data_IF_876718545328
#
_entry.id   IF_876718545328
#
_cell.length_a   1.000
_cell.length_b   1.000
_cell.length_c   1.000
_cell.angle_alpha   90.00
_cell.angle_beta   90.00
_cell.angle_gamma   90.00
#
_symmetry.space_group_name_H-M   'P 1'
#
loop_
_entity.id
_entity.type
_entity.pdbx_description
1 polymer ?
#
# COMPACT_ATOMS: atom_id res chain seq x y z
N UNK A 1 5.93 -8.98 8.50
CA UNK A 1 4.73 -9.27 8.41
C UNK A 1 3.33 -8.72 9.39
N UNK A 2 2.25 -8.69 9.39
CA UNK A 2 1.59 -7.62 9.82
C UNK A 2 0.05 -8.04 9.93
N UNK A 3 -0.27 -7.36 11.39
CA UNK A 3 -1.51 -8.10 12.00
C UNK A 3 -2.64 -7.44 10.65
N UNK A 4 -3.75 -8.17 10.36
CA UNK A 4 -4.66 -7.73 9.36
C UNK A 4 -6.00 -8.03 10.47
N UNK A 5 -6.91 -7.38 10.31
CA UNK A 5 -7.99 -7.24 10.61
C UNK A 5 -8.77 -7.51 9.80
N UNK A 6 -9.80 -8.53 10.21
CA UNK A 6 -11.16 -8.96 9.18
C UNK A 6 -12.41 -8.88 9.79
N UNK A 7 -13.42 -7.98 9.38
CA UNK A 7 -14.99 -7.13 9.91
C UNK A 7 -15.82 -8.38 10.19
N UNK A 8 -15.61 -9.69 8.60
CA UNK A 8 -16.89 -10.52 8.41
C UNK A 8 -16.23 -12.00 8.65
N UNK A 9 -16.79 -13.11 8.78
CA UNK A 9 -16.56 -13.90 8.42
C UNK A 9 -16.47 -14.52 7.10
N UNK A 10 -15.59 -15.62 6.65
CA UNK A 10 -15.22 -15.77 5.18
C UNK A 10 -14.04 -16.58 5.14
N UNK A 11 -13.87 -16.77 3.69
CA UNK A 11 -12.67 -17.21 3.08
C UNK A 11 -11.51 -16.59 2.71
N UNK A 12 -10.11 -16.86 3.40
CA UNK A 12 -8.82 -15.85 3.19
C UNK A 12 -8.39 -17.04 2.02
N UNK A 13 -8.35 -16.42 0.93
CA UNK A 13 -7.22 -17.04 -0.23
C UNK A 13 -5.93 -16.31 -0.22
N UNK A 14 -4.91 -17.28 -0.42
CA UNK A 14 -3.46 -16.79 -1.17
C UNK A 14 -3.29 -16.93 -2.56
N UNK A 15 -2.54 -15.95 -3.05
CA UNK A 15 -2.05 -16.67 -4.70
C UNK A 15 -0.72 -16.16 -4.68
N UNK A 16 0.08 -16.97 -5.55
CA UNK A 16 1.28 -16.58 -5.86
C UNK A 16 1.77 -15.39 -6.55
N UNK A 17 2.37 -14.92 -7.43
CA UNK A 17 2.98 -14.57 -8.40
C UNK A 17 2.28 -14.54 -9.91
N UNK A 18 1.89 -15.93 -10.45
CA UNK A 18 1.45 -16.60 -11.67
C UNK A 18 -0.08 -16.67 -11.62
N UNK A 19 -0.55 -15.80 -9.70
CA UNK A 19 -2.06 -16.64 -9.68
C UNK A 19 -2.88 -17.68 -9.35
N UNK A 20 -1.56 -18.70 -8.83
CA UNK A 20 -2.15 -19.70 -8.29
C UNK A 20 -2.34 -19.64 -7.19
N UNK A 21 -3.74 -20.34 -6.96
CA UNK A 21 -3.91 -20.64 -5.33
C UNK A 21 -3.67 -21.34 -4.63
N UNK A 22 -2.21 -21.09 -3.77
CA UNK A 22 -1.01 -21.62 -2.66
C UNK A 22 -1.67 -21.76 -1.11
N UNK A 23 -2.60 -21.10 -0.90
CA UNK A 23 -3.27 -21.41 0.39
C UNK A 23 -4.74 -21.16 0.48
N UNK A 24 -5.49 -21.59 1.73
CA UNK A 24 -6.92 -21.19 1.75
C UNK A 24 -7.03 -21.16 3.29
N UNK A 25 -8.34 -20.65 3.86
CA UNK A 25 -8.20 -20.81 5.30
C UNK A 25 -9.52 -20.06 5.23
N UNK A 26 -10.81 -20.71 6.29
CA UNK A 26 -11.71 -19.67 6.56
C UNK A 26 -11.48 -19.19 8.32
N UNK A 27 -12.29 -18.08 7.90
CA UNK A 27 -11.71 -16.74 8.75
C UNK A 27 -13.08 -16.18 9.46
N UNK A 28 -13.01 -16.08 10.96
CA UNK A 28 -14.11 -15.63 11.61
C UNK A 28 -14.01 -13.98 11.86
N UNK A 29 -15.54 -13.47 12.04
CA UNK A 29 -15.91 -12.15 11.88
C UNK A 29 -15.33 -11.66 13.09
N UNK A 30 -14.23 -10.58 12.89
CA UNK A 30 -13.69 -9.71 14.27
C UNK A 30 -11.81 -10.52 14.12
N UNK A 31 -11.76 -11.78 13.55
CA UNK A 31 -10.57 -12.65 13.53
C UNK A 31 -9.45 -11.24 13.05
N UNK A 32 -8.42 -11.57 14.01
CA UNK A 32 -6.71 -10.57 13.80
C UNK A 32 -6.08 -11.88 13.37
N UNK A 33 -5.35 -11.88 12.13
CA UNK A 33 -4.23 -12.46 11.59
C UNK A 33 -2.99 -12.02 11.06
N UNK A 34 -2.03 -12.68 11.50
CA UNK A 34 -0.43 -12.45 10.99
C UNK A 34 -0.15 -12.68 9.92
N UNK A 35 -0.41 -11.85 8.60
CA UNK A 35 0.04 -12.06 7.51
C UNK A 35 1.22 -11.63 6.75
N UNK A 36 2.00 -12.16 5.91
CA UNK A 36 3.30 -12.32 5.57
C UNK A 36 3.24 -10.81 4.44
N UNK A 37 4.23 -9.57 4.22
CA UNK A 37 3.98 -9.26 3.41
C UNK A 37 3.97 -9.61 2.62
N UNK A 38 3.54 -8.82 1.21
CA UNK A 38 3.57 -8.95 -0.46
C UNK A 38 4.22 -8.11 -1.15
N UNK A 39 4.85 -8.62 -2.00
CA UNK A 39 5.48 -7.78 -2.86
C UNK A 39 4.96 -8.45 -3.92
N UNK A 40 4.72 -9.69 -5.00
CA UNK A 40 4.42 -10.37 -6.13
C UNK A 40 3.25 -11.41 -5.96
N UNK A 41 3.30 -11.99 -4.79
CA UNK A 41 1.93 -12.78 -4.35
C UNK A 41 0.81 -11.45 -3.67
N UNK A 42 -0.63 -12.14 -4.08
CA UNK A 42 -1.92 -11.05 -3.11
C UNK A 42 -2.72 -11.78 -2.29
N UNK A 43 -3.50 -11.49 -1.84
CA UNK A 43 -4.61 -11.69 -1.21
C UNK A 43 -5.96 -12.06 -1.36
N UNK A 44 -6.67 -12.58 -1.29
CA UNK A 44 -8.40 -12.56 -1.23
C UNK A 44 -9.01 -12.60 -0.46
N UNK A 45 -9.98 -12.06 0.27
CA UNK A 45 -11.06 -12.21 1.09
C UNK A 45 -12.12 -11.10 0.72
N UNK A 46 -13.58 -12.12 0.92
CA UNK A 46 -14.89 -11.95 0.68
C UNK A 46 -15.03 -11.00 -1.02
N UNK A 47 -14.18 -11.55 -1.92
CA UNK A 47 -13.99 -10.94 -3.27
C UNK A 47 -13.23 -9.57 -3.65
N UNK A 48 -12.44 -9.18 -2.15
CA UNK A 48 -11.52 -7.93 -2.30
C UNK A 48 -10.05 -8.64 -2.36
N UNK A 49 -9.38 -8.13 -3.44
CA UNK A 49 -7.97 -8.22 -3.28
C UNK A 49 -7.08 -7.63 -2.55
N UNK A 50 -6.10 -7.56 -1.56
CA UNK A 50 -5.20 -7.28 -1.39
C UNK A 50 -4.06 -7.33 -1.09
N UNK A 51 -3.16 -6.46 -0.82
CA UNK A 51 -1.89 -6.96 -0.17
C UNK A 51 -1.43 -6.41 1.11
N UNK A 52 -0.31 -6.87 1.89
CA UNK A 52 0.13 -6.04 3.37
C UNK A 52 1.55 -5.64 3.40
N UNK A 53 1.30 -4.42 3.67
CA UNK A 53 2.63 -3.76 3.37
C UNK A 53 3.10 -3.15 5.24
N UNK A 54 4.56 -3.38 5.04
CA UNK A 54 4.58 -2.30 6.65
C UNK A 54 4.17 -0.91 6.88
N UNK A 55 3.84 -0.57 8.25
CA UNK A 55 3.11 0.46 8.88
C UNK A 55 2.46 0.16 10.26
N UNK A 56 2.27 1.34 10.94
CA UNK A 56 1.73 0.93 12.62
C UNK A 56 0.52 0.90 12.29
N UNK A 57 0.00 -0.04 13.44
CA UNK A 57 -1.06 -0.75 13.74
C UNK A 57 -1.47 -1.69 13.13
N UNK A 58 -2.54 -2.46 13.33
CA UNK A 58 -3.80 -3.20 12.72
C UNK A 58 -4.00 -3.06 11.04
N UNK A 59 -3.97 -3.90 10.30
CA UNK A 59 -4.33 -3.58 8.56
C UNK A 59 -5.60 -3.69 8.76
N UNK A 60 -6.61 -2.97 8.29
CA UNK A 60 -7.94 -3.21 7.63
C UNK A 60 -7.81 -3.72 5.70
N UNK A 61 -7.73 -5.27 5.46
CA UNK A 61 -7.84 -5.72 4.35
C UNK A 61 -7.90 -4.73 2.97
N UNK A 62 -9.23 -3.95 3.52
CA UNK A 62 -9.45 -2.84 2.40
C UNK A 62 -8.38 -1.78 2.25
N UNK A 63 -7.80 -1.34 2.96
CA UNK A 63 -7.09 -0.13 3.23
C UNK A 63 -5.86 -0.23 1.96
N UNK A 64 -5.74 -1.74 1.23
CA UNK A 64 -4.21 -1.69 0.50
C UNK A 64 -4.56 -2.68 -0.64
N UNK A 65 -5.67 -2.36 -1.65
CA UNK A 65 -6.23 -3.15 -2.52
C UNK A 65 -5.29 -3.66 -3.22
N UNK A 66 -3.91 -3.36 -3.37
CA UNK A 66 -2.75 -3.76 -4.12
C UNK A 66 -1.34 -3.57 -4.29
N UNK A 67 -0.41 -4.09 -4.09
CA UNK A 67 0.78 -3.80 -4.05
C UNK A 67 1.82 -2.70 -4.60
N UNK A 68 1.46 -1.69 -4.14
CA UNK A 68 2.06 -0.21 -4.15
C UNK A 68 3.70 -0.53 -4.18
N UNK A 69 4.39 -0.13 -5.20
CA UNK A 69 5.44 -0.07 -4.83
C UNK A 69 6.28 1.25 -6.27
N UNK A 70 7.10 2.09 -5.08
CA UNK A 70 7.31 3.40 -5.96
C UNK A 70 8.44 3.65 -6.39
N UNK A 71 9.33 2.97 -6.43
CA UNK A 71 10.63 2.39 -7.16
C UNK A 71 10.96 3.17 -8.47
N UNK A 72 9.45 2.96 -9.45
CA UNK A 72 9.62 4.63 -10.55
C UNK A 72 9.19 5.91 -10.62
N UNK A 73 8.48 6.20 -9.40
CA UNK A 73 7.87 7.15 -9.00
C UNK A 73 8.94 8.31 -9.18
N UNK A 74 8.90 9.35 -10.05
CA UNK A 74 10.32 10.27 -10.18
C UNK A 74 9.97 11.17 -8.85
N UNK A 75 11.33 11.69 -8.22
CA UNK A 75 10.95 12.96 -7.63
C UNK A 75 10.66 13.89 -7.91
N UNK A 76 11.29 14.14 -9.17
CA UNK A 76 10.48 15.51 -9.94
C UNK A 76 9.07 15.54 -10.69
N UNK A 77 8.38 14.52 -10.22
CA UNK A 77 7.27 13.99 -10.83
C UNK A 77 6.41 14.53 -9.20
N UNK A 78 6.68 14.23 -8.09
CA UNK A 78 6.32 14.50 -6.96
C UNK A 78 6.25 16.24 -6.51
N UNK A 79 7.68 16.72 -7.07
CA UNK A 79 8.25 18.42 -6.76
C UNK A 79 7.34 19.05 -7.75
N UNK A 80 6.97 18.60 -8.84
CA UNK A 80 6.68 19.51 -9.91
C UNK A 80 5.16 19.51 -9.90
N UNK A 81 4.31 18.45 -8.76
CA UNK A 81 2.98 18.66 -8.75
C UNK A 81 2.94 19.45 -7.76
N UNK A 82 3.64 19.13 -6.18
CA UNK A 82 3.15 19.91 -4.67
C UNK A 82 4.18 21.16 -5.25
N UNK A 83 4.83 21.79 -6.03
CA UNK A 83 5.54 22.98 -5.69
C UNK A 83 5.12 23.85 -6.77
N UNK A 84 4.47 23.20 -7.68
CA UNK A 84 3.98 24.30 -8.87
C UNK A 84 2.57 23.80 -9.53
N UNK A 85 2.00 22.60 -8.88
CA UNK A 85 0.72 22.68 -9.58
C UNK A 85 1.08 22.03 -10.75
N UNK A 86 1.49 21.76 -11.72
CA UNK A 86 2.07 20.66 -12.74
C UNK A 86 1.90 18.88 -12.52
N UNK A 87 0.93 18.78 -13.25
CA UNK A 87 0.14 17.04 -13.37
C UNK A 87 1.28 16.60 -14.56
N UNK A 88 1.84 15.31 -14.05
CA UNK A 88 2.66 14.47 -14.98
C UNK A 88 1.75 14.05 -16.27
N UNK A 89 2.28 14.41 -17.52
CA UNK A 89 1.87 13.98 -18.71
C UNK A 89 1.78 12.22 -18.68
N UNK A 90 2.93 11.70 -18.28
CA UNK A 90 3.19 10.55 -18.58
C UNK A 90 2.22 9.71 -17.64
N UNK A 91 1.06 8.74 -18.29
CA UNK A 91 0.68 7.92 -17.69
C UNK A 91 0.68 7.07 -16.08
N UNK A 92 1.90 6.51 -16.56
CA UNK A 92 2.36 5.55 -15.30
C UNK A 92 3.12 6.44 -13.98
N UNK A 93 3.52 8.14 -14.22
CA UNK A 93 4.09 8.43 -13.16
C UNK A 93 2.67 9.14 -12.98
N UNK A 94 1.82 9.99 -13.41
CA UNK A 94 0.42 9.81 -13.07
C UNK A 94 -0.42 8.70 -11.57
N UNK A 95 -0.12 7.62 -12.26
CA UNK A 95 -0.95 6.52 -11.46
C UNK A 95 0.12 6.42 -10.33
N UNK A 96 0.87 6.39 -10.80
CA UNK A 96 1.94 6.44 -9.17
C UNK A 96 2.03 6.97 -8.03
N UNK A 97 1.85 9.06 -8.54
CA UNK A 97 1.86 10.15 -8.16
C UNK A 97 0.38 10.22 -7.22
N UNK A 98 -0.73 9.36 -7.99
CA UNK A 98 -2.20 9.08 -6.83
C UNK A 98 -2.01 8.03 -6.34
N UNK A 99 -1.13 7.48 -6.53
CA UNK A 99 -1.09 6.24 -5.31
C UNK A 99 -0.35 6.39 -4.09
N UNK A 100 0.77 7.20 -4.52
CA UNK A 100 1.33 8.14 -3.31
C UNK A 100 0.70 9.00 -2.60
N UNK A 101 0.12 9.96 -3.18
CA UNK A 101 -0.60 11.01 -2.27
C UNK A 101 -1.83 10.52 -1.59
N UNK A 102 -2.39 9.12 -1.73
CA UNK A 102 -3.52 8.23 -1.53
C UNK A 102 -3.14 7.59 -0.17
N UNK A 103 -1.43 7.11 0.11
CA UNK A 103 -0.56 6.68 0.59
C UNK A 103 -0.51 7.83 2.28
N UNK A 104 -0.13 9.09 1.70
CA UNK A 104 0.31 10.42 2.31
C UNK A 104 -1.23 10.59 3.10
N UNK A 105 -2.34 10.66 2.36
CA UNK A 105 -4.05 10.88 3.23
C UNK A 105 -4.32 9.97 3.78
N UNK A 106 -4.02 8.26 4.04
CA UNK A 106 -4.37 7.75 4.33
C UNK A 106 -3.84 7.67 6.05
N UNK A 107 -2.48 8.12 5.80
CA UNK A 107 -1.26 8.18 7.32
C UNK A 107 -1.81 9.44 7.79
N UNK A 108 -1.97 10.44 7.50
CA UNK A 108 -2.57 11.38 7.85
C UNK A 108 -3.81 11.49 8.47
N UNK A 109 -4.68 10.80 7.51
CA UNK A 109 -5.70 10.59 8.35
C UNK A 109 -6.13 9.44 9.78
N UNK A 110 -4.97 8.62 9.85
CA UNK A 110 -4.68 7.82 10.94
C UNK A 110 -3.45 8.29 11.85
N UNK A 111 -3.52 9.29 11.91
CA UNK A 111 -2.06 10.05 12.43
C UNK A 111 -0.46 9.36 13.06
N UNK A 112 -0.46 8.37 11.66
CA UNK A 112 0.70 7.29 11.90
C UNK A 112 1.28 7.11 10.02
N UNK A 113 2.23 6.37 10.62
CA UNK A 113 2.74 6.18 9.34
C UNK A 113 2.16 4.56 8.88
N UNK A 114 1.12 4.72 8.92
CA UNK A 114 -0.24 3.16 8.99
C UNK A 114 -0.17 2.12 7.34
N UNK A 115 0.42 2.80 6.60
CA UNK A 115 0.96 2.22 5.10
C UNK A 115 2.46 2.93 4.66
N UNK A 116 3.26 2.08 4.80
CA UNK A 116 4.62 2.19 4.22
C UNK A 116 4.73 1.28 3.38
N UNK A 117 4.22 1.48 2.33
CA UNK A 117 4.83 0.57 0.79
C UNK A 117 6.24 1.04 0.41
N UNK A 118 6.83 -0.24 -0.42
CA UNK A 118 8.02 -0.28 -1.06
C UNK A 118 7.98 1.05 -1.73
N UNK A 119 9.69 1.69 -1.47
CA UNK A 119 10.03 3.02 -1.67
C UNK A 119 9.22 4.27 -1.08
N UNK A 120 8.44 3.99 -0.04
CA UNK A 120 7.55 5.34 -0.18
C UNK A 120 8.50 5.97 1.20
N UNK A 121 8.96 5.87 2.32
CA UNK A 121 9.85 6.66 3.06
C UNK A 121 10.90 6.84 2.63
N UNK A 122 12.03 6.38 1.53
CA UNK A 122 12.72 6.71 0.55
C UNK A 122 12.54 7.83 -0.62
N UNK A 123 10.90 8.04 -1.27
CA UNK A 123 10.77 9.11 -1.85
C UNK A 123 10.73 10.45 -0.98
N UNK A 124 9.77 10.28 0.43
CA UNK A 124 9.96 11.28 1.37
C UNK A 124 11.44 11.47 1.94
N UNK A 125 12.59 11.13 2.21
CA UNK A 125 13.76 11.14 2.48
C UNK A 125 14.45 12.23 1.02
N UNK A 126 14.17 11.76 0.26
CA UNK A 126 14.67 12.33 -0.85
C UNK A 126 13.80 13.78 -1.16
N UNK A 127 12.55 14.21 -0.67
CA UNK A 127 12.38 15.54 -0.64
C UNK A 127 12.15 15.91 0.20
N UNK A 128 12.51 15.55 1.67
CA UNK A 128 12.88 16.45 2.70
C UNK A 128 14.66 16.52 2.41
N UNK A 129 15.34 15.63 2.39
CA UNK A 129 16.65 16.44 2.15
C UNK A 129 17.21 17.41 0.94
N UNK A 130 16.52 17.36 0.04
CA UNK A 130 16.85 18.69 -0.99
C UNK A 130 15.90 20.10 -0.07
N UNK A 131 14.83 20.00 0.56
CA UNK A 131 13.82 21.66 0.92
C UNK A 131 15.12 21.83 2.25
N UNK A 132 15.73 20.74 3.33
CA UNK A 132 16.93 21.43 3.92
C UNK A 132 18.15 21.75 3.52
N UNK A 133 18.54 21.73 2.36
CA UNK A 133 20.17 22.03 1.29
C UNK A 133 19.24 23.28 0.68
#
# INVERSE_FOLDING_TARGET
MRVVVFDASGVLEAFDYGGVLIHKQEIQAHQKLKLPFTEKNIFKFNNAFFGVCEGVGDLDYRDYPKNLNFNALLRETIENYLLKLKEPENKLQKALLTDFLAVYEKNITKGVYYLKPKFFTEKERQLIERILK
#
